data_IF_655142970713
#
_entry.id   IF_655142970713
#
_cell.length_a   1.000
_cell.length_b   1.000
_cell.length_c   1.000
_cell.angle_alpha   90.00
_cell.angle_beta   90.00
_cell.angle_gamma   90.00
#
_symmetry.space_group_name_H-M   'P 1'
#
loop_
_entity.id
_entity.type
_entity.pdbx_description
1 polymer ?
#
# COMPACT_ATOMS: atom_id res chain seq x y z
N UNK A 1 -39.12 -68.78 -1.54
CA UNK A 1 -39.87 -67.61 -2.48
C UNK A 1 -40.30 -67.08 -0.84
N UNK A 2 -40.97 -67.27 -0.15
CA UNK A 2 -41.64 -66.47 0.71
C UNK A 2 -40.97 -65.25 1.18
N UNK A 3 -39.17 -66.52 2.31
CA UNK A 3 -38.42 -66.03 3.32
C UNK A 3 -37.76 -64.47 2.26
N UNK A 4 -37.38 -64.66 0.91
CA UNK A 4 -36.46 -63.85 0.33
C UNK A 4 -37.78 -62.70 -0.38
N UNK A 5 -38.54 -62.66 -0.25
CA UNK A 5 -39.59 -61.54 -0.17
C UNK A 5 -39.50 -60.29 0.41
N UNK A 6 -39.64 -61.04 2.44
CA UNK A 6 -39.87 -60.44 3.22
C UNK A 6 -38.29 -59.89 3.80
N UNK A 7 -37.37 -60.84 3.34
CA UNK A 7 -35.74 -59.50 3.63
C UNK A 7 -35.81 -58.15 2.27
N UNK A 8 -36.76 -58.73 1.01
CA UNK A 8 -36.58 -57.21 0.03
C UNK A 8 -37.35 -56.63 0.83
N UNK A 9 -38.55 -56.80 1.49
CA UNK A 9 -38.96 -55.19 1.62
C UNK A 9 -38.61 -54.77 2.63
N UNK A 10 -38.26 -55.80 3.87
CA UNK A 10 -37.26 -54.96 5.03
C UNK A 10 -36.04 -54.60 4.55
N UNK A 11 -35.27 -54.62 3.57
CA UNK A 11 -34.24 -53.96 3.06
C UNK A 11 -34.62 -52.49 2.09
N UNK A 12 -36.14 -52.85 1.40
CA UNK A 12 -36.73 -51.80 0.84
C UNK A 12 -37.14 -50.71 2.05
N UNK A 13 -37.65 -50.84 2.75
CA UNK A 13 -37.97 -50.16 4.22
C UNK A 13 -36.97 -49.56 4.90
N UNK A 14 -35.45 -50.13 5.32
CA UNK A 14 -34.43 -49.47 5.66
C UNK A 14 -34.15 -48.47 4.58
N UNK A 15 -33.70 -48.89 3.03
CA UNK A 15 -33.18 -47.88 2.42
C UNK A 15 -33.75 -47.02 1.75
N UNK A 16 -35.51 -46.16 2.31
CA UNK A 16 -36.18 -45.20 2.20
C UNK A 16 -35.73 -44.91 3.48
N UNK A 17 -35.92 -45.07 4.87
CA UNK A 17 -35.79 -44.58 5.50
C UNK A 17 -34.24 -44.02 5.85
N UNK A 18 -33.31 -43.96 4.97
CA UNK A 18 -31.95 -43.22 4.65
C UNK A 18 -32.04 -42.85 3.99
N UNK A 19 -32.78 -42.93 2.22
CA UNK A 19 -33.39 -41.58 1.66
C UNK A 19 -33.65 -40.03 2.88
N UNK A 20 -35.21 -40.56 3.09
CA UNK A 20 -35.55 -39.58 3.94
C UNK A 20 -34.72 -38.58 5.10
N UNK A 21 -33.56 -39.54 5.47
CA UNK A 21 -32.75 -38.66 6.38
C UNK A 21 -31.07 -37.94 5.53
N UNK A 22 -31.10 -38.54 4.51
CA UNK A 22 -30.46 -37.87 4.03
C UNK A 22 -31.04 -36.73 2.63
N UNK A 23 -32.42 -36.85 2.49
CA UNK A 23 -32.75 -35.68 2.40
C UNK A 23 -33.15 -34.36 3.05
N UNK A 24 -32.97 -34.85 4.22
CA UNK A 24 -33.42 -33.50 5.06
C UNK A 24 -32.02 -33.30 5.88
N UNK A 25 -30.76 -33.85 5.61
CA UNK A 25 -29.53 -33.28 5.96
C UNK A 25 -29.49 -32.38 4.53
N UNK A 26 -29.44 -33.09 3.71
CA UNK A 26 -29.04 -31.87 1.91
C UNK A 26 -30.04 -30.84 2.53
N UNK A 27 -30.94 -30.88 2.73
CA UNK A 27 -31.71 -29.20 3.45
C UNK A 27 -31.30 -28.39 3.82
N UNK A 28 -31.00 -29.07 4.93
CA UNK A 28 -30.22 -28.54 6.40
C UNK A 28 -28.84 -27.73 5.18
N UNK A 29 -28.14 -28.59 4.78
CA UNK A 29 -26.73 -27.73 4.06
C UNK A 29 -27.07 -27.26 3.12
N UNK A 30 -28.12 -27.10 2.42
CA UNK A 30 -28.76 -25.96 1.27
C UNK A 30 -28.59 -24.89 1.78
N UNK A 31 -29.56 -25.08 3.31
CA UNK A 31 -29.30 -23.88 4.01
C UNK A 31 -28.45 -22.59 4.26
N UNK A 32 -27.54 -24.40 5.14
CA UNK A 32 -26.18 -23.36 5.73
C UNK A 32 -25.25 -22.62 4.19
N UNK A 33 -25.13 -23.49 3.23
CA UNK A 33 -24.90 -22.90 1.82
C UNK A 33 -24.99 -21.34 1.56
N UNK A 34 -26.69 -21.52 1.70
CA UNK A 34 -27.21 -19.75 1.35
C UNK A 34 -26.72 -19.19 2.60
N UNK A 35 -26.62 -19.15 3.67
CA UNK A 35 -26.21 -18.02 4.54
C UNK A 35 -24.40 -18.09 4.34
N UNK A 36 -23.67 -18.65 4.35
CA UNK A 36 -22.37 -18.95 3.92
C UNK A 36 -22.13 -17.87 2.62
N UNK A 37 -22.64 -17.97 1.83
CA UNK A 37 -22.70 -17.34 0.68
C UNK A 37 -23.15 -15.69 0.77
N UNK A 38 -23.87 -15.20 1.52
CA UNK A 38 -24.39 -13.94 1.85
C UNK A 38 -23.38 -13.45 2.94
N UNK A 39 -22.64 -14.19 3.61
CA UNK A 39 -21.81 -14.00 4.43
C UNK A 39 -20.04 -13.70 3.73
N UNK A 40 -20.03 -13.95 2.34
CA UNK A 40 -18.80 -14.03 1.79
C UNK A 40 -19.01 -12.82 0.51
N UNK A 41 -20.17 -12.74 0.39
CA UNK A 41 -20.58 -11.59 -0.77
C UNK A 41 -20.42 -10.20 0.19
N UNK A 42 -20.83 -10.52 1.50
CA UNK A 42 -20.96 -9.09 2.65
C UNK A 42 -19.34 -8.77 2.83
N UNK A 43 -18.36 -9.85 3.02
CA UNK A 43 -17.34 -9.66 3.68
C UNK A 43 -16.40 -9.33 2.12
N UNK A 44 -16.87 -9.46 0.95
CA UNK A 44 -16.12 -9.05 -0.12
C UNK A 44 -16.36 -7.64 -0.40
N UNK A 45 -17.65 -7.51 -0.41
CA UNK A 45 -17.98 -5.76 -0.37
C UNK A 45 -17.60 -4.73 0.69
N UNK A 46 -17.14 -5.41 1.99
CA UNK A 46 -16.39 -4.57 2.95
C UNK A 46 -14.73 -4.66 2.72
N UNK A 47 -14.26 -5.52 2.06
CA UNK A 47 -13.01 -5.68 1.86
C UNK A 47 -12.54 -4.75 0.62
N UNK A 48 -13.71 -4.75 -0.10
CA UNK A 48 -13.23 -3.91 -1.84
C UNK A 48 -13.78 -2.13 -1.02
N UNK A 49 -14.40 -2.14 -0.48
CA UNK A 49 -14.88 -0.89 0.22
C UNK A 49 -13.61 -0.23 1.15
N UNK A 50 -12.64 -1.30 1.93
CA UNK A 50 -11.49 -0.91 2.60
C UNK A 50 -10.19 -0.23 1.56
N UNK A 51 -9.82 -1.61 0.75
CA UNK A 51 -9.23 -1.25 -0.35
C UNK A 51 -8.98 0.19 -1.28
N UNK A 52 -10.50 0.63 -1.26
CA UNK A 52 -10.50 1.65 -2.31
C UNK A 52 -10.21 3.11 -1.24
N UNK A 53 -10.74 2.45 0.27
CA UNK A 53 -10.23 3.73 1.32
C UNK A 53 -9.02 4.11 1.52
N UNK A 54 -8.30 2.56 1.28
CA UNK A 54 -6.94 2.78 2.09
C UNK A 54 -5.93 3.71 0.67
N UNK A 55 -6.78 3.09 -0.49
CA UNK A 55 -6.23 3.54 -2.18
C UNK A 55 -6.55 5.27 -1.89
N UNK A 56 -7.43 5.72 -1.63
CA UNK A 56 -7.74 7.09 -1.43
C UNK A 56 -6.80 8.04 -0.63
N UNK A 57 -6.99 7.09 0.75
CA UNK A 57 -5.99 7.37 1.95
C UNK A 57 -4.23 7.56 1.64
N UNK A 58 -3.79 6.74 0.83
CA UNK A 58 -2.19 6.30 -0.10
C UNK A 58 -2.75 7.50 -0.63
N UNK A 59 -3.39 7.86 -1.54
CA UNK A 59 -3.11 8.49 -2.64
C UNK A 59 -2.94 10.35 -2.33
N UNK A 60 -3.37 10.63 -0.71
CA UNK A 60 -3.32 11.74 -0.26
C UNK A 60 -2.27 11.84 0.58
N UNK A 61 -1.72 11.14 1.23
CA UNK A 61 -0.31 11.01 1.99
C UNK A 61 0.60 10.81 0.74
N UNK A 62 0.53 10.01 -0.45
CA UNK A 62 1.65 10.13 -1.48
C UNK A 62 1.75 11.66 -2.17
N UNK A 63 0.83 12.29 -2.04
CA UNK A 63 0.49 13.88 -2.79
C UNK A 63 1.43 14.50 -2.05
N UNK A 64 1.75 14.14 -0.70
CA UNK A 64 2.66 15.36 -0.03
C UNK A 64 4.14 15.08 -0.33
N UNK A 65 4.87 13.67 -0.14
CA UNK A 65 5.74 13.49 -0.43
C UNK A 65 6.70 13.88 -1.68
N UNK A 66 8.27 13.81 -1.45
CA UNK A 66 9.38 13.95 -1.85
C UNK A 66 10.36 12.83 -1.98
N UNK A 67 11.16 12.13 -2.36
CA UNK A 67 11.79 11.51 -2.11
C UNK A 67 13.37 12.13 -3.11
N UNK A 68 14.58 12.19 -1.60
CA UNK A 68 16.21 12.78 -2.04
C UNK A 68 16.93 11.91 -2.14
N UNK A 69 17.35 11.30 -3.24
CA UNK A 69 18.21 10.13 -3.51
C UNK A 69 19.57 10.31 -3.65
N UNK A 70 20.62 9.70 -2.88
CA UNK A 70 22.39 10.62 -3.24
C UNK A 70 22.57 10.76 -2.63
N UNK A 71 21.90 11.66 -1.53
CA UNK A 71 22.82 11.97 0.39
C UNK A 71 23.94 11.34 0.79
N UNK A 72 24.52 11.66 0.91
CA UNK A 72 26.11 10.85 1.53
C UNK A 72 25.31 10.65 3.03
N UNK A 73 25.89 9.59 3.52
CA UNK A 73 25.51 8.79 5.02
C UNK A 73 27.08 9.53 5.40
N UNK A 74 26.33 10.08 6.70
CA UNK A 74 27.01 10.58 8.04
C UNK A 74 27.03 12.27 8.10
N UNK A 75 26.65 12.81 6.96
CA UNK A 75 26.21 14.52 7.04
C UNK A 75 25.01 14.66 7.34
N UNK A 76 24.48 13.41 7.62
CA UNK A 76 23.10 13.96 8.21
C UNK A 76 22.81 13.62 9.76
N UNK A 77 23.89 12.74 10.19
CA UNK A 77 24.47 12.19 11.47
C UNK A 77 24.86 13.91 12.34
N UNK A 78 24.92 14.75 11.76
CA UNK A 78 25.26 16.31 12.04
C UNK A 78 24.10 17.37 11.34
N UNK A 79 24.03 17.40 10.58
CA UNK A 79 21.94 18.03 10.46
C UNK A 79 20.89 17.29 9.97
N UNK A 80 20.00 17.55 10.53
CA UNK A 80 18.49 17.38 10.74
C UNK A 80 18.18 16.63 9.22
N UNK A 81 17.47 15.97 8.29
CA UNK A 81 16.68 16.06 7.22
C UNK A 81 16.33 17.32 6.18
N UNK A 82 15.59 18.07 7.40
CA UNK A 82 14.93 19.20 7.32
C UNK A 82 15.58 19.99 6.55
N UNK A 83 17.45 20.49 7.13
CA UNK A 83 18.27 21.47 6.80
C UNK A 83 18.88 21.03 5.29
N UNK A 84 19.15 19.55 5.06
CA UNK A 84 19.53 18.99 4.05
C UNK A 84 18.33 19.68 2.85
N UNK A 85 17.17 19.26 3.04
CA UNK A 85 16.43 19.61 2.42
C UNK A 85 16.06 20.90 1.68
N UNK A 86 15.87 22.01 2.96
CA UNK A 86 16.34 23.23 2.34
C UNK A 86 17.84 23.71 1.52
N UNK A 87 19.02 23.53 2.07
CA UNK A 87 20.06 23.72 1.33
C UNK A 87 19.82 23.00 -0.07
N UNK A 88 19.23 22.07 -0.60
CA UNK A 88 19.08 21.86 -1.72
C UNK A 88 18.23 22.27 -2.36
N UNK A 89 17.47 22.58 -2.24
CA UNK A 89 16.17 24.01 -2.21
C UNK A 89 16.83 25.58 -2.73
N UNK A 90 17.28 26.15 -2.02
CA UNK A 90 18.11 27.48 -1.93
C UNK A 90 19.18 27.44 -2.76
N UNK A 91 19.95 26.40 -3.52
CA UNK A 91 20.77 26.23 -3.80
C UNK A 91 20.10 25.78 -5.23
N UNK A 92 19.12 24.95 -5.33
CA UNK A 92 18.75 24.30 -7.41
C UNK A 92 17.74 25.27 -7.60
N UNK A 93 17.10 25.72 -6.67
CA UNK A 93 15.86 26.61 -7.39
C UNK A 93 16.12 27.95 -6.19
N UNK A 94 16.30 28.51 -6.54
CA UNK A 94 16.65 29.81 -5.90
C UNK A 94 15.43 30.50 -6.21
N UNK A 95 14.74 30.59 -7.14
CA UNK A 95 13.32 30.78 -7.81
C UNK A 95 12.11 30.81 -7.21
N UNK A 96 12.20 29.81 -6.05
CA UNK A 96 11.12 29.29 -5.55
C UNK A 96 11.26 30.16 -4.40
N UNK A 97 11.56 31.42 -3.56
CA UNK A 97 11.43 31.82 -2.45
C UNK A 97 11.42 31.11 -1.25
N UNK A 98 11.79 32.04 -0.12
CA UNK A 98 11.78 31.70 1.43
C UNK A 98 10.33 30.64 1.72
N UNK A 99 9.14 30.99 1.35
CA UNK A 99 8.29 30.44 1.80
C UNK A 99 7.73 29.30 0.98
N UNK A 100 8.31 28.53 0.53
CA UNK A 100 8.43 26.95 -0.12
C UNK A 100 9.55 26.14 0.67
N UNK A 101 10.45 26.38 0.78
CA UNK A 101 11.62 26.64 1.88
C UNK A 101 10.94 25.65 3.28
N UNK A 102 9.84 26.46 3.92
CA UNK A 102 9.45 26.49 5.46
C UNK A 102 8.28 25.30 5.63
N UNK A 103 7.99 24.53 4.76
CA UNK A 103 6.66 24.06 4.33
C UNK A 103 6.96 22.20 4.82
N UNK A 104 7.88 22.35 4.81
CA UNK A 104 8.29 20.87 5.39
C UNK A 104 7.28 20.00 6.75
N UNK A 105 6.06 19.38 7.00
CA UNK A 105 5.73 18.52 7.57
C UNK A 105 6.24 17.68 8.65
N UNK A 106 7.51 17.21 7.51
CA UNK A 106 7.73 15.88 8.27
C UNK A 106 8.87 15.67 7.21
N UNK A 107 10.76 15.55 8.09
CA UNK A 107 11.38 15.18 7.05
C UNK A 107 12.55 13.32 7.65
N UNK A 108 12.08 12.84 6.95
CA UNK A 108 12.76 11.29 7.77
C UNK A 108 13.82 11.01 6.68
N UNK A 109 14.79 10.10 7.64
CA UNK A 109 15.83 8.98 6.46
C UNK A 109 15.37 7.62 6.62
N UNK A 110 15.10 6.99 5.47
CA UNK A 110 14.36 5.86 5.15
C UNK A 110 15.17 4.71 4.51
N UNK A 111 15.46 3.57 5.53
CA UNK A 111 14.70 3.16 6.27
C UNK A 111 15.59 3.63 7.80
N UNK A 112 14.95 3.85 9.14
CA UNK A 112 15.57 4.43 9.61
C UNK A 112 16.85 3.81 10.25
N UNK A 113 17.10 2.29 10.23
CA UNK A 113 18.54 1.34 10.76
C UNK A 113 19.89 1.73 9.19
N UNK A 114 20.58 2.03 9.52
CA UNK A 114 21.74 1.72 8.54
C UNK A 114 21.94 0.58 8.07
N UNK A 115 21.93 -0.50 6.63
CA UNK A 115 22.55 -1.52 6.34
C UNK A 115 23.63 -1.95 6.09
N UNK A 116 24.35 -2.27 6.81
CA UNK A 116 25.70 -2.27 6.51
C UNK A 116 26.22 -3.13 4.96
N UNK A 117 25.41 -3.94 4.27
CA UNK A 117 25.24 -4.48 3.28
C UNK A 117 25.00 -3.54 1.99
N UNK A 118 24.10 -2.47 2.25
CA UNK A 118 23.75 -1.83 1.00
C UNK A 118 25.00 -1.01 0.88
N UNK A 119 25.37 -0.28 -0.20
CA UNK A 119 26.22 0.20 -0.87
C UNK A 119 26.00 1.78 -1.25
N UNK A 120 24.48 1.36 -1.54
CA UNK A 120 23.75 3.38 -1.85
C UNK A 120 23.35 3.87 -0.75
N UNK A 121 23.67 4.73 -0.39
CA UNK A 121 23.06 5.46 0.64
C UNK A 121 21.93 5.65 0.39
N UNK A 122 20.99 5.98 2.09
CA UNK A 122 19.31 5.67 2.22
C UNK A 122 18.67 7.36 1.81
N UNK A 123 17.31 6.57 1.54
CA UNK A 123 16.57 8.14 1.04
C UNK A 123 16.49 8.86 1.89
N UNK A 124 16.39 10.57 1.55
CA UNK A 124 15.40 10.77 2.22
C UNK A 124 14.28 11.72 1.85
N UNK A 125 12.75 11.28 2.82
CA UNK A 125 11.48 11.54 2.63
C UNK A 125 10.91 12.64 3.22
N UNK A 126 10.66 13.83 2.45
CA UNK A 126 10.57 14.75 2.54
C UNK A 126 8.89 14.72 2.54
N UNK A 127 7.88 15.06 3.56
CA UNK A 127 6.51 15.44 4.21
C UNK A 127 6.47 17.32 3.74
N UNK A 128 5.92 17.29 2.70
CA UNK A 128 5.11 18.71 2.37
C UNK A 128 3.98 18.72 2.99
N UNK A 129 3.85 20.25 3.42
CA UNK A 129 2.48 20.92 4.07
C UNK A 129 1.40 20.73 2.62
N UNK A 130 2.11 21.63 1.45
CA UNK A 130 1.20 22.03 0.64
C UNK A 130 1.44 21.13 -0.59
N UNK A 131 0.60 20.32 -1.30
CA UNK A 131 0.85 19.31 -2.41
C UNK A 131 1.34 20.44 -3.85
N UNK A 132 0.82 21.42 -3.50
CA UNK A 132 0.81 22.33 -4.68
C UNK A 132 2.78 22.74 -4.97
N UNK A 133 3.54 22.89 -3.90
CA UNK A 133 5.19 23.12 -3.40
C UNK A 133 5.53 21.76 -4.35
N UNK A 134 5.33 20.31 -3.78
CA UNK A 134 5.45 19.62 -4.31
C UNK A 134 5.30 19.21 -5.47
N UNK A 135 4.45 19.87 -6.02
CA UNK A 135 4.39 19.65 -7.65
C UNK A 135 5.37 20.55 -8.44
N UNK A 136 5.49 21.58 -7.98
CA UNK A 136 6.63 22.90 -8.78
C UNK A 136 7.97 22.02 -8.50
N UNK A 137 8.31 21.53 -7.19
CA UNK A 137 9.86 20.91 -6.84
C UNK A 137 10.18 19.76 -7.75
N UNK A 138 8.74 19.11 -8.22
CA UNK A 138 9.10 17.57 -9.14
C UNK A 138 9.14 18.19 -10.49
N UNK A 139 8.39 19.32 -10.72
CA UNK A 139 8.62 19.97 -12.02
C UNK A 139 9.75 20.21 -12.93
N UNK A 140 10.17 21.61 -11.48
CA UNK A 140 11.80 22.05 -11.41
C UNK A 140 12.86 21.36 -11.60
N UNK A 141 12.83 20.32 -10.92
CA UNK A 141 13.32 19.01 -10.82
C UNK A 141 13.46 18.21 -11.70
N UNK A 142 12.76 18.16 -12.86
CA UNK A 142 12.75 17.53 -14.29
C UNK A 142 13.41 18.27 -15.66
N UNK A 143 12.65 19.66 -15.16
CA UNK A 143 13.26 20.42 -16.37
C UNK A 143 14.74 20.55 -16.15
N UNK A 144 15.20 20.79 -14.89
CA UNK A 144 16.95 20.90 -14.44
C UNK A 144 17.20 20.03 -14.63
N UNK A 145 18.49 19.66 -15.46
CA UNK A 145 19.59 18.69 -16.09
C UNK A 145 20.17 18.07 -15.32
N UNK A 146 20.61 18.52 -14.09
CA UNK A 146 21.76 18.30 -12.99
C UNK A 146 21.20 19.01 -11.64
N UNK A 147 20.68 18.46 -10.42
CA UNK A 147 20.81 18.94 -9.41
C UNK A 147 21.74 18.12 -8.18
N UNK A 148 22.17 19.22 -7.59
CA UNK A 148 23.44 18.87 -6.53
C UNK A 148 23.38 19.56 -5.46
N UNK A 149 23.86 18.81 -4.74
CA UNK A 149 23.82 18.48 -2.58
C UNK A 149 25.80 18.99 -2.40
N UNK A 150 26.27 19.83 -1.76
CA UNK A 150 27.50 19.63 -1.71
C UNK A 150 28.54 19.13 -2.94
N UNK A 151 28.13 19.40 -3.98
CA UNK A 151 28.68 19.55 -5.68
C UNK A 151 28.66 17.75 -5.87
N UNK A 152 28.08 16.34 -5.35
CA UNK A 152 27.33 15.15 -5.80
C UNK A 152 26.06 16.03 -6.23
N UNK A 153 25.98 14.89 -7.17
CA UNK A 153 24.60 15.08 -8.46
C UNK A 153 23.44 14.04 -7.08
N UNK A 154 22.17 14.59 -7.02
CA UNK A 154 21.22 14.05 -6.25
C UNK A 154 20.38 13.85 -7.58
N UNK A 155 19.10 12.70 -7.10
CA UNK A 155 17.70 12.84 -8.02
C UNK A 155 16.95 13.24 -6.63
N UNK A 156 15.18 14.37 -7.85
CA UNK A 156 14.35 14.13 -6.35
C UNK A 156 13.25 13.85 -7.79
N UNK A 157 12.46 12.26 -6.77
CA UNK A 157 11.49 11.35 -7.32
C UNK A 157 10.02 12.22 -6.17
N UNK A 158 8.91 11.52 -7.12
CA UNK A 158 7.91 11.40 -6.70
C UNK A 158 8.02 10.26 -5.49
N UNK A 159 7.41 10.34 -4.41
CA UNK A 159 7.10 8.51 -4.37
C UNK A 159 5.69 7.71 -4.64
N UNK A 160 6.31 6.60 -5.64
CA UNK A 160 5.23 5.98 -6.58
C UNK A 160 5.06 4.64 -5.80
N UNK A 161 4.13 3.85 -5.82
CA UNK A 161 3.76 3.25 -5.30
C UNK A 161 4.03 2.00 -6.71
N UNK A 162 4.53 0.62 -6.09
CA UNK A 162 4.94 0.21 -7.21
C UNK A 162 3.23 -0.80 -8.02
N UNK A 163 2.24 -0.41 -8.15
CA UNK A 163 1.14 -0.53 -8.16
C UNK A 163 1.18 0.04 -9.47
N UNK A 164 1.70 1.16 -10.05
CA UNK A 164 1.34 1.88 -11.62
C UNK A 164 1.90 1.24 -12.60
N UNK A 165 2.73 0.05 -12.28
CA UNK A 165 3.32 -0.24 -13.67
C UNK A 165 2.45 -1.61 -13.98
N UNK A 166 1.07 -1.40 -14.41
CA UNK A 166 0.52 -2.72 -15.26
C UNK A 166 -0.32 -2.67 -16.15
#
# INVERSE_FOLDING_TARGET
>A
MQNTLTEIKNSLEAANSRIQEAEEQISEVEDRLSEITDVEQKKEKRLKRNEDSLREFWEKVKYSHVHVIGVPEGEEREKVPEKIYEEIIAKNFPNMGKESVTQIQEAQQVPYKINPRRNTPRHILIKLIKIKDKEKILKAARENKQITYKRKPIKLSANFSAETAG
#
